data_IF_848087959412
#
_entry.id   IF_848087959412
#
_cell.length_a   1.000
_cell.length_b   1.000
_cell.length_c   1.000
_cell.angle_alpha   90.00
_cell.angle_beta   90.00
_cell.angle_gamma   90.00
#
_symmetry.space_group_name_H-M   'P 1'
#
loop_
_entity.id
_entity.type
_entity.pdbx_description
1 polymer ?
#
# COMPACT_ATOMS: atom_id res chain seq x y z
N UNK A 1 4.25 -12.97 -29.10
CA UNK A 1 4.32 -13.45 -27.68
C UNK A 1 3.36 -14.53 -27.30
N UNK A 2 3.98 -15.94 -27.05
CA UNK A 2 3.64 -16.86 -26.58
C UNK A 2 2.71 -16.91 -25.10
N UNK A 3 1.47 -16.44 -25.30
CA UNK A 3 1.01 -16.31 -23.61
C UNK A 3 0.83 -17.89 -23.07
N UNK A 4 1.74 -17.95 -21.97
CA UNK A 4 1.95 -19.38 -21.10
C UNK A 4 0.68 -19.17 -20.11
N UNK A 5 -0.50 -19.94 -20.20
CA UNK A 5 -1.34 -20.01 -18.84
C UNK A 5 -1.34 -21.29 -18.49
N UNK A 6 -1.25 -21.51 -16.98
CA UNK A 6 -1.44 -22.87 -16.54
C UNK A 6 -3.12 -22.87 -15.77
N UNK A 7 -3.36 -23.78 -15.61
CA UNK A 7 -5.14 -24.09 -14.65
C UNK A 7 -5.25 -25.17 -14.05
N UNK A 8 -5.13 -24.69 -12.82
CA UNK A 8 -5.28 -25.67 -11.51
C UNK A 8 -6.57 -25.29 -11.23
N UNK A 9 -7.01 -26.84 -11.06
CA UNK A 9 -9.04 -26.72 -10.23
C UNK A 9 -8.79 -27.58 -9.29
N UNK A 10 -9.26 -27.32 -8.23
CA UNK A 10 -9.69 -27.90 -6.61
C UNK A 10 -11.20 -27.66 -6.65
N UNK A 11 -11.74 -28.96 -6.28
CA UNK A 11 -12.85 -29.17 -5.59
C UNK A 11 -13.24 -29.10 -4.32
N UNK A 12 -14.36 -27.97 -4.10
CA UNK A 12 -14.54 -29.11 -2.92
C UNK A 12 -16.22 -28.85 -2.59
N UNK A 13 -16.22 -29.36 -1.58
CA UNK A 13 -17.37 -30.42 -1.83
C UNK A 13 -18.66 -30.13 -0.58
N UNK A 14 -19.75 -30.50 -1.08
CA UNK A 14 -21.26 -29.48 -0.19
C UNK A 14 -21.04 -29.08 1.04
N UNK A 15 -20.37 -30.38 2.01
CA UNK A 15 -20.28 -30.60 3.65
C UNK A 15 -19.16 -29.72 3.87
N UNK A 16 -18.23 -29.60 2.98
CA UNK A 16 -17.08 -28.52 3.64
C UNK A 16 -17.84 -26.95 3.33
N UNK A 17 -18.43 -26.96 2.28
CA UNK A 17 -19.09 -25.26 2.34
C UNK A 17 -20.21 -25.19 3.19
N UNK A 18 -20.84 -25.95 4.15
CA UNK A 18 -22.21 -25.74 4.50
C UNK A 18 -21.15 -25.50 6.13
N UNK A 19 -19.88 -26.44 6.07
CA UNK A 19 -19.89 -26.12 7.81
C UNK A 19 -18.74 -24.71 7.54
N UNK A 20 -17.96 -24.37 6.32
CA UNK A 20 -17.30 -23.82 6.43
C UNK A 20 -18.59 -22.36 6.70
N UNK A 21 -19.88 -21.83 6.01
CA UNK A 21 -20.27 -21.46 6.14
C UNK A 21 -20.78 -20.80 7.20
N UNK A 22 -21.15 -21.91 8.51
CA UNK A 22 -21.70 -21.54 9.75
C UNK A 22 -20.73 -21.35 10.43
N UNK A 23 -19.41 -21.34 10.22
CA UNK A 23 -18.59 -20.69 10.81
C UNK A 23 -18.21 -19.73 10.35
N UNK A 24 -18.02 -19.30 8.66
CA UNK A 24 -17.76 -17.76 8.54
C UNK A 24 -19.04 -16.76 9.56
N UNK A 25 -20.47 -17.41 9.53
CA UNK A 25 -21.18 -16.79 10.43
C UNK A 25 -21.11 -16.35 11.73
N UNK A 26 -20.28 -16.87 12.43
CA UNK A 26 -20.01 -16.86 13.59
C UNK A 26 -18.87 -15.95 14.13
N UNK A 27 -17.88 -15.42 13.17
CA UNK A 27 -16.82 -14.68 13.12
C UNK A 27 -17.59 -13.77 12.44
N UNK A 28 -18.50 -14.05 11.47
CA UNK A 28 -18.98 -12.49 11.02
C UNK A 28 -19.78 -11.58 11.98
N UNK A 29 -20.34 -12.20 13.01
CA UNK A 29 -20.94 -11.43 14.48
C UNK A 29 -20.13 -11.22 15.04
N UNK A 30 -18.74 -11.78 15.37
CA UNK A 30 -17.98 -11.17 16.10
C UNK A 30 -17.20 -10.25 15.45
N UNK A 31 -17.09 -10.14 14.39
CA UNK A 31 -16.28 -8.87 13.68
C UNK A 31 -16.85 -8.02 13.59
N UNK A 32 -18.65 -7.84 13.27
CA UNK A 32 -19.54 -6.74 13.40
C UNK A 32 -19.58 -5.97 14.75
N UNK A 33 -19.68 -6.95 15.93
CA UNK A 33 -19.72 -6.57 17.49
C UNK A 33 -18.46 -5.87 17.79
N UNK A 34 -17.28 -6.35 17.09
CA UNK A 34 -15.93 -6.05 17.44
C UNK A 34 -15.69 -4.38 16.34
N UNK A 35 -16.34 -4.48 15.20
CA UNK A 35 -16.41 -3.44 14.63
C UNK A 35 -16.38 -1.93 15.55
N UNK A 36 -17.81 -2.03 16.23
CA UNK A 36 -17.71 -0.83 16.77
C UNK A 36 -17.28 0.00 17.79
N UNK A 37 -16.42 -0.80 18.55
CA UNK A 37 -15.58 -0.01 19.69
C UNK A 37 -14.36 0.33 18.62
N UNK A 38 -13.94 -0.76 17.84
CA UNK A 38 -12.88 -0.26 16.85
C UNK A 38 -12.65 1.01 16.14
N UNK A 39 -14.24 1.03 15.31
CA UNK A 39 -14.49 2.07 14.85
C UNK A 39 -14.49 3.47 15.48
N UNK A 40 -15.24 3.31 16.86
CA UNK A 40 -15.23 4.27 17.61
C UNK A 40 -14.13 4.64 18.30
N UNK A 41 -12.63 3.61 18.24
CA UNK A 41 -11.47 4.41 18.73
C UNK A 41 -10.91 4.99 18.15
N UNK A 42 -11.10 4.52 16.71
CA UNK A 42 -10.44 5.06 15.27
C UNK A 42 -10.74 6.22 15.01
N UNK A 43 -12.46 6.46 15.14
CA UNK A 43 -12.78 7.52 15.05
C UNK A 43 -12.58 9.17 16.45
N UNK A 44 -12.56 8.38 17.56
CA UNK A 44 -11.89 9.08 18.63
C UNK A 44 -10.63 9.31 18.65
N UNK A 45 -9.95 8.76 18.40
CA UNK A 45 -8.02 9.19 17.18
C UNK A 45 -8.15 10.45 16.33
N UNK A 46 -8.76 10.27 15.72
CA UNK A 46 -9.17 10.77 14.14
C UNK A 46 -9.23 12.58 15.01
N UNK A 47 -10.57 12.15 15.36
CA UNK A 47 -11.42 13.67 16.08
C UNK A 47 -10.21 14.41 16.79
N UNK A 48 -9.42 13.30 17.96
CA UNK A 48 -8.36 13.99 18.50
C UNK A 48 -7.22 14.69 18.08
N UNK A 49 -6.80 14.35 17.06
CA UNK A 49 -6.09 14.50 16.24
C UNK A 49 -6.10 15.93 15.29
N UNK A 50 -7.22 15.76 14.95
CA UNK A 50 -7.61 17.18 14.16
C UNK A 50 -8.17 18.17 15.21
N UNK A 51 -8.47 18.14 16.51
CA UNK A 51 -8.47 18.87 17.48
C UNK A 51 -7.17 19.43 17.59
N UNK A 52 -6.44 18.95 18.12
CA UNK A 52 -5.01 18.86 18.33
C UNK A 52 -4.17 19.84 17.20
N UNK A 53 -4.23 19.30 15.97
CA UNK A 53 -3.68 20.06 14.87
C UNK A 53 -4.29 21.68 14.54
N UNK A 54 -5.42 21.51 14.45
CA UNK A 54 -6.43 22.78 14.84
C UNK A 54 -5.96 24.23 16.03
N UNK A 55 -6.00 23.14 16.89
CA UNK A 55 -5.61 24.18 18.01
C UNK A 55 -3.65 24.78 17.67
N UNK A 56 -2.89 23.64 17.37
CA UNK A 56 -1.57 23.99 17.29
C UNK A 56 -1.61 25.08 16.06
N UNK A 57 -2.41 24.89 14.84
CA UNK A 57 -2.62 25.80 13.93
C UNK A 57 -2.64 27.37 14.33
N UNK A 58 -3.94 27.36 14.94
CA UNK A 58 -4.47 28.79 15.66
C UNK A 58 -3.21 29.01 16.49
N UNK A 59 -2.58 28.66 17.20
CA UNK A 59 -1.54 29.08 17.83
C UNK A 59 0.12 29.12 17.74
N UNK A 60 0.02 28.70 16.42
CA UNK A 60 0.88 28.95 15.56
C UNK A 60 1.81 30.07 15.07
N UNK A 61 2.72 30.70 15.30
CA UNK A 61 3.80 32.03 14.66
C UNK A 61 4.57 31.96 13.68
N UNK A 62 3.86 32.76 12.28
CA UNK A 62 4.83 33.05 11.57
C UNK A 62 5.94 33.60 11.56
N UNK A 63 7.30 32.97 11.56
CA UNK A 63 8.37 34.08 11.98
C UNK A 63 9.65 33.56 10.30
N UNK A 64 10.24 35.09 11.03
CA UNK A 64 11.50 35.04 9.52
C UNK A 64 12.33 34.59 9.93
N UNK A 65 13.55 33.89 9.00
CA UNK A 65 14.32 32.92 8.91
C UNK A 65 15.85 33.28 9.33
N UNK A 66 15.62 34.55 9.27
CA UNK A 66 16.96 35.43 9.86
C UNK A 66 17.34 35.68 11.19
N UNK A 67 16.55 35.24 11.83
CA UNK A 67 16.60 35.35 13.71
C UNK A 67 15.99 34.75 14.19
N UNK A 68 16.77 34.32 15.69
CA UNK A 68 15.96 33.73 16.77
C UNK A 68 15.36 35.03 17.66
N UNK A 69 14.09 35.25 17.90
CA UNK A 69 13.25 35.83 19.21
C UNK A 69 12.98 35.39 19.95
N UNK A 70 13.90 35.59 21.17
CA UNK A 70 12.96 35.29 22.71
C UNK A 70 12.02 35.44 22.56
N UNK A 71 11.23 36.14 22.62
CA UNK A 71 9.44 36.19 22.69
C UNK A 71 8.63 35.33 21.84
N UNK A 72 9.72 34.51 21.34
CA UNK A 72 8.82 33.04 21.02
C UNK A 72 9.12 32.02 21.48
N UNK A 73 10.06 31.96 22.85
CA UNK A 73 9.89 31.18 23.62
C UNK A 73 8.75 29.95 24.21
N UNK A 74 9.06 28.45 24.18
CA UNK A 74 7.96 27.57 24.67
C UNK A 74 6.94 27.85 23.47
N UNK A 75 6.55 28.69 22.18
CA UNK A 75 5.66 28.75 21.12
C UNK A 75 5.51 28.04 20.15
N UNK A 76 4.62 27.52 19.52
CA UNK A 76 4.55 26.69 18.48
C UNK A 76 5.24 27.70 17.01
N UNK A 77 6.18 27.54 16.20
CA UNK A 77 6.36 28.69 14.99
C UNK A 77 6.16 27.86 13.47
N UNK A 78 6.32 28.89 12.74
CA UNK A 78 6.32 28.03 11.52
C UNK A 78 7.22 29.08 10.54
N UNK A 79 8.41 28.42 10.04
CA UNK A 79 9.52 28.83 9.06
C UNK A 79 9.08 28.65 7.88
N UNK A 80 9.42 29.75 7.01
CA UNK A 80 9.71 29.48 5.60
C UNK A 80 10.82 29.87 4.92
N UNK A 81 11.30 29.38 3.86
CA UNK A 81 12.70 30.46 3.13
C UNK A 81 12.84 29.53 2.21
N UNK A 82 13.74 30.42 1.61
CA UNK A 82 14.10 30.00 -0.35
C UNK A 82 14.99 28.89 0.50
N UNK A 83 15.10 27.56 -0.11
CA UNK A 83 15.70 26.81 -0.44
C UNK A 83 16.51 26.70 -1.51
N UNK A 84 18.23 26.61 -2.19
CA UNK A 84 19.01 26.66 -2.61
C UNK A 84 19.70 25.40 -3.10
N UNK A 85 19.36 24.71 -4.27
CA UNK A 85 20.03 23.64 -4.67
C UNK A 85 21.67 23.72 -5.09
N UNK A 86 22.26 24.34 -3.72
CA UNK A 86 23.66 24.31 -4.20
C UNK A 86 24.52 23.78 -3.58
N UNK A 87 25.63 22.59 -3.86
CA UNK A 87 25.70 22.66 -5.30
C UNK A 87 24.62 21.84 -6.19
N UNK A 88 24.71 21.63 -7.52
CA UNK A 88 23.74 21.16 -8.20
C UNK A 88 23.68 19.42 -7.96
N UNK A 89 22.48 18.99 -8.05
CA UNK A 89 22.50 17.37 -7.63
C UNK A 89 23.42 16.68 -8.81
N UNK A 90 23.90 15.48 -8.50
CA UNK A 90 24.39 14.82 -9.36
C UNK A 90 24.79 13.75 -9.29
N UNK A 91 24.22 12.68 -10.40
CA UNK A 91 24.62 11.20 -10.38
C UNK A 91 25.78 11.28 -10.87
N UNK A 92 26.83 11.00 -10.57
CA UNK A 92 27.96 10.32 -11.22
C UNK A 92 28.35 9.01 -11.90
N UNK A 93 26.87 7.98 -11.63
CA UNK A 93 27.25 6.96 -12.36
C UNK A 93 26.85 6.69 -13.74
N UNK A 94 25.96 7.78 -14.30
CA UNK A 94 25.14 8.50 -15.39
C UNK A 94 25.45 9.24 -15.74
N UNK A 95 26.72 10.36 -15.28
CA UNK A 95 26.68 11.47 -15.57
C UNK A 95 25.66 12.78 -15.90
N UNK A 96 24.92 12.64 -15.28
CA UNK A 96 23.37 13.15 -14.91
C UNK A 96 23.84 14.52 -14.04
N UNK A 97 23.86 15.85 -14.33
CA UNK A 97 23.58 16.81 -13.09
C UNK A 97 21.88 17.69 -13.38
N UNK A 98 21.59 18.05 -12.36
CA UNK A 98 20.08 19.25 -12.46
C UNK A 98 20.50 20.13 -11.59
N UNK A 99 19.76 21.18 -11.72
CA UNK A 99 19.40 21.96 -10.59
C UNK A 99 17.70 21.62 -10.47
N UNK A 100 18.13 21.50 -8.39
CA UNK A 100 16.63 20.79 -8.26
C UNK A 100 17.42 19.94 -6.62
N UNK A 101 16.06 20.27 -6.01
CA UNK A 101 16.26 19.57 -4.42
C UNK A 101 16.27 18.05 -4.46
N UNK A 102 15.85 17.19 -5.07
CA UNK A 102 16.09 16.09 -5.31
C UNK A 102 16.26 15.14 -6.57
N UNK A 103 17.20 14.15 -6.56
CA UNK A 103 17.44 13.27 -7.98
C UNK A 103 16.99 11.92 -7.66
N UNK A 104 15.46 11.30 -8.03
CA UNK A 104 15.56 10.14 -8.18
C UNK A 104 15.41 9.29 -9.22
N UNK A 105 16.46 8.30 -8.87
CA UNK A 105 16.80 7.54 -10.39
C UNK A 105 15.97 6.28 -10.18
N UNK A 106 15.20 5.86 -11.16
CA UNK A 106 14.04 4.25 -11.23
C UNK A 106 14.78 3.59 -12.18
N UNK A 107 15.50 2.87 -11.60
CA UNK A 107 15.86 1.24 -12.54
C UNK A 107 15.06 0.23 -12.72
N UNK A 108 14.51 0.34 -14.11
CA UNK A 108 13.28 -1.05 -14.57
C UNK A 108 13.92 -2.25 -14.98
N UNK A 109 13.76 -3.31 -14.70
CA UNK A 109 13.81 -4.51 -15.11
C UNK A 109 13.37 -5.53 -16.13
N UNK A 110 13.38 -5.22 -17.28
CA UNK A 110 12.35 -6.24 -18.04
C UNK A 110 12.58 -8.33 -17.51
N UNK A 111 11.42 -8.34 -16.98
CA UNK A 111 11.99 -9.72 -16.46
C UNK A 111 10.05 -10.12 -16.83
N UNK A 112 10.01 -11.73 -16.41
CA UNK A 112 8.99 -12.71 -16.39
C UNK A 112 7.98 -12.00 -14.93
N UNK A 113 6.52 -12.06 -14.90
CA UNK A 113 5.82 -11.42 -14.23
C UNK A 113 4.64 -12.76 -14.51
N UNK A 114 4.24 -13.82 -12.95
CA UNK A 114 2.91 -14.18 -13.27
C UNK A 114 1.79 -13.11 -12.16
N UNK A 115 0.34 -13.83 -12.89
CA UNK A 115 -0.55 -12.68 -12.63
C UNK A 115 -1.73 -14.19 -11.89
N UNK A 116 -1.90 -14.23 -11.10
CA UNK A 116 -3.09 -14.96 -10.48
C UNK A 116 -4.44 -14.53 -10.64
N UNK A 117 -5.51 -15.29 -11.53
CA UNK A 117 -6.87 -15.22 -11.37
C UNK A 117 -7.71 -16.52 -11.16
N UNK A 118 -8.47 -16.34 -9.96
CA UNK A 118 -9.36 -17.53 -9.54
C UNK A 118 -11.09 -17.05 -9.88
N UNK A 119 -11.93 -18.06 -10.57
CA UNK A 119 -12.77 -18.18 -10.63
C UNK A 119 -13.69 -19.64 -9.90
N UNK A 120 -14.95 -18.69 -9.19
CA UNK A 120 -15.76 -20.56 -8.61
C UNK A 120 -16.93 -20.86 -9.80
N UNK A 121 -16.81 -22.45 -9.76
CA UNK A 121 -17.94 -22.87 -10.69
C UNK A 121 -18.95 -23.82 -9.80
N UNK A 122 -19.87 -23.82 -9.84
CA UNK A 122 -21.05 -24.35 -9.31
C UNK A 122 -20.50 -25.91 -9.96
N UNK A 123 -20.60 -27.35 -9.24
CA UNK A 123 -21.03 -28.53 -10.10
C UNK A 123 -22.18 -29.20 -9.90
N UNK A 124 -22.68 -30.11 -10.50
CA UNK A 124 -24.24 -30.62 -9.89
C UNK A 124 -24.01 -31.19 -9.29
N UNK A 125 -24.72 -31.42 -7.69
CA UNK A 125 -24.82 -31.87 -6.70
C UNK A 125 -24.45 -30.99 -5.31
N UNK A 126 -24.20 -29.89 -5.90
CA UNK A 126 -23.74 -28.85 -4.45
C UNK A 126 -22.35 -28.35 -4.24
N UNK A 127 -21.62 -29.22 -4.94
CA UNK A 127 -20.16 -28.60 -4.90
C UNK A 127 -20.01 -27.34 -5.90
N UNK A 128 -18.71 -26.96 -5.43
CA UNK A 128 -17.87 -25.86 -6.32
C UNK A 128 -16.52 -26.59 -6.70
N UNK A 129 -16.03 -26.07 -7.82
CA UNK A 129 -14.76 -26.19 -8.42
C UNK A 129 -14.53 -24.67 -8.52
N UNK A 130 -12.95 -24.65 -7.52
CA UNK A 130 -12.16 -23.30 -7.79
C UNK A 130 -11.05 -23.30 -8.78
N UNK A 131 -11.27 -22.49 -10.26
CA UNK A 131 -10.50 -22.73 -10.92
C UNK A 131 -9.39 -21.65 -10.89
N UNK A 132 -7.93 -21.53 -10.46
CA UNK A 132 -7.14 -20.79 -10.70
C UNK A 132 -6.02 -20.87 -12.02
N UNK A 133 -6.36 -19.52 -12.89
CA UNK A 133 -5.83 -19.16 -13.77
C UNK A 133 -4.28 -18.57 -13.62
N UNK A 134 -3.17 -19.13 -13.48
CA UNK A 134 -2.22 -18.32 -13.62
C UNK A 134 -1.39 -17.88 -14.84
N UNK A 135 -1.01 -16.95 -15.32
CA UNK A 135 -0.45 -16.06 -16.30
C UNK A 135 0.63 -15.49 -16.40
N UNK A 136 1.70 -15.62 -17.34
CA UNK A 136 2.82 -15.69 -17.76
C UNK A 136 3.20 -14.51 -18.17
N UNK A 137 4.07 -13.52 -18.20
CA UNK A 137 3.89 -12.13 -19.35
C UNK A 137 5.28 -11.45 -18.97
N UNK A 138 6.04 -10.96 -20.25
CA UNK A 138 7.48 -10.13 -19.79
C UNK A 138 6.57 -8.53 -19.45
N UNK A 139 7.16 -7.70 -18.47
CA UNK A 139 6.87 -6.47 -18.26
C UNK A 139 7.86 -5.89 -17.68
N UNK A 140 8.30 -4.20 -17.18
CA UNK A 140 9.30 -3.40 -16.60
C UNK A 140 8.53 -3.43 -15.23
N UNK A 141 9.53 -3.29 -14.29
CA UNK A 141 9.17 -3.18 -13.02
C UNK A 141 10.84 -3.33 -12.53
N UNK A 142 10.29 -2.27 -10.94
CA UNK A 142 11.61 -1.49 -10.53
C UNK A 142 11.75 -2.24 -9.68
N UNK A 143 11.23 -3.78 -9.18
CA UNK A 143 11.24 -4.55 -8.22
C UNK A 143 11.89 -6.16 -8.58
N UNK A 144 12.75 -6.73 -8.28
CA UNK A 144 13.33 -7.61 -8.85
C UNK A 144 11.93 -9.10 -8.28
N UNK A 145 11.36 -9.40 -9.33
CA UNK A 145 10.79 -10.60 -9.33
C UNK A 145 11.45 -12.13 -8.97
N UNK A 146 11.18 -12.46 -7.98
CA UNK A 146 11.45 -13.93 -7.27
C UNK A 146 10.96 -14.71 -8.21
N UNK A 147 11.03 -15.22 -9.62
CA UNK A 147 10.57 -16.27 -10.49
C UNK A 147 10.74 -17.68 -9.96
N UNK A 148 11.57 -18.19 -8.56
CA UNK A 148 11.57 -19.39 -7.84
C UNK A 148 9.97 -19.36 -7.21
N UNK A 149 9.16 -18.39 -6.82
CA UNK A 149 7.74 -18.44 -6.41
C UNK A 149 7.01 -18.58 -7.51
N UNK A 150 7.04 -18.26 -8.46
CA UNK A 150 6.49 -19.03 -9.47
C UNK A 150 5.30 -20.44 -9.56
N UNK A 151 4.16 -20.30 -9.69
CA UNK A 151 3.33 -21.55 -9.41
C UNK A 151 4.15 -22.99 -10.66
N UNK A 152 4.55 -22.64 -11.77
CA UNK A 152 5.19 -23.33 -12.40
C UNK A 152 7.29 -23.42 -12.76
N UNK A 153 7.43 -23.08 -11.94
CA UNK A 153 9.26 -23.25 -11.46
C UNK A 153 9.53 -24.00 -11.79
#
# INVERSE_FOLDING_TARGET
MARHSVTEVTHQGFGKRLTNSITGAILGGCLFIAAFPLLWWNEGRAISEYRALSEGADAVVNVANDRIAAANEGKLVHVSGRVEATPLIADAGIGVSVDGLALRRIVEMYQWQESRETHEKKTLGGGSDTVTEYKYQTDWDDDPVNSADFHDA
#
